data_IF_255104152490
#
_entry.id   IF_255104152490
#
_cell.length_a   1.000
_cell.length_b   1.000
_cell.length_c   1.000
_cell.angle_alpha   90.00
_cell.angle_beta   90.00
_cell.angle_gamma   90.00
#
_symmetry.space_group_name_H-M   'P 1'
#
loop_
_entity.id
_entity.type
_entity.pdbx_description
1 polymer ?
#
# COMPACT_ATOMS: atom_id res chain seq x y z
N UNK A 1 11.25 -11.71 10.90
CA UNK A 1 10.63 -12.10 9.70
C UNK A 1 8.94 -10.75 9.63
N UNK A 2 8.08 -11.05 11.11
CA UNK A 2 7.18 -10.01 10.64
C UNK A 2 7.26 -8.42 11.22
N UNK A 3 8.59 -8.08 11.27
CA UNK A 3 8.99 -6.25 11.69
C UNK A 3 9.04 -6.27 10.21
N UNK A 4 10.10 -7.02 9.63
CA UNK A 4 10.27 -6.20 8.59
C UNK A 4 8.80 -6.13 7.05
N UNK A 5 8.16 -7.40 7.28
CA UNK A 5 6.81 -7.35 6.37
C UNK A 5 5.63 -6.01 6.79
N UNK A 6 6.31 -5.99 8.11
CA UNK A 6 5.24 -4.89 8.56
C UNK A 6 5.33 -3.66 8.42
N UNK A 7 6.57 -3.19 8.50
CA UNK A 7 7.37 -2.11 8.23
C UNK A 7 7.36 -1.61 6.57
N UNK A 8 7.48 -2.79 5.65
CA UNK A 8 7.03 -2.94 4.39
C UNK A 8 5.74 -2.47 4.10
N UNK A 9 5.16 -3.00 4.30
CA UNK A 9 3.68 -3.04 4.76
C UNK A 9 2.83 -1.78 5.07
N UNK A 10 3.18 -1.08 6.04
CA UNK A 10 2.91 0.05 6.72
C UNK A 10 3.25 1.15 5.73
N UNK A 11 4.85 0.94 5.11
CA UNK A 11 4.83 2.09 4.27
C UNK A 11 4.36 1.72 2.82
N UNK A 12 4.26 0.83 1.95
CA UNK A 12 3.40 1.05 0.79
C UNK A 12 2.29 0.66 1.04
N UNK A 13 1.49 0.30 1.86
CA UNK A 13 -0.08 0.63 2.30
C UNK A 13 -0.25 2.34 2.14
N UNK A 14 0.48 3.52 3.08
CA UNK A 14 0.42 4.38 3.00
C UNK A 14 0.57 5.07 1.35
N UNK A 15 1.58 4.82 0.74
CA UNK A 15 1.47 5.56 -0.32
C UNK A 15 0.70 5.15 -0.69
N UNK A 16 0.25 3.68 -1.44
CA UNK A 16 -0.97 3.45 -1.97
C UNK A 16 -2.08 4.01 -1.48
N UNK A 17 -2.49 4.30 -0.11
CA UNK A 17 -3.49 4.98 0.15
C UNK A 17 -3.40 6.24 -0.13
N UNK A 18 -2.78 7.18 0.23
CA UNK A 18 -2.05 8.55 -0.40
C UNK A 18 -2.34 9.01 -1.91
N UNK A 19 -2.08 7.96 -2.66
CA UNK A 19 -1.90 8.05 -3.92
C UNK A 19 -3.31 7.99 -4.46
N UNK A 20 -4.04 6.73 -4.06
CA UNK A 20 -5.30 6.26 -4.61
C UNK A 20 -6.44 7.43 -3.72
N UNK A 21 -6.26 7.79 -2.83
CA UNK A 21 -7.04 8.96 -1.96
C UNK A 21 -6.77 10.50 -2.45
N UNK A 22 -5.21 10.84 -2.53
CA UNK A 22 -5.23 12.10 -2.75
C UNK A 22 -5.71 11.97 -5.23
N UNK A 23 -5.49 11.15 -5.53
CA UNK A 23 -5.07 10.90 -7.00
C UNK A 23 -6.66 11.66 -7.53
N UNK A 24 -7.94 10.68 -7.84
CA UNK A 24 -9.10 11.03 -7.53
C UNK A 24 -9.59 12.51 -7.38
N UNK A 25 -8.98 12.83 -5.95
CA UNK A 25 -9.56 13.97 -5.69
C UNK A 25 -9.20 15.44 -6.78
N UNK A 26 -7.54 15.16 -7.00
CA UNK A 26 -7.14 16.13 -7.91
C UNK A 26 -7.81 15.67 -9.56
N UNK A 27 -7.29 14.67 -9.95
CA UNK A 27 -7.75 14.61 -11.47
C UNK A 27 -9.09 14.24 -12.10
N UNK A 28 -9.82 13.64 -10.99
CA UNK A 28 -11.30 13.13 -11.40
C UNK A 28 -12.37 13.72 -9.88
N UNK A 29 -12.33 15.08 -9.65
CA UNK A 29 -13.16 15.78 -8.52
C UNK A 29 -14.78 15.51 -8.46
N UNK A 30 -14.87 15.86 -9.61
CA UNK A 30 -16.36 15.30 -10.18
C UNK A 30 -16.98 13.64 -9.65
N UNK A 31 -16.19 13.10 -9.72
CA UNK A 31 -16.04 11.42 -9.68
C UNK A 31 -16.91 11.53 -7.93
N UNK A 32 -18.25 11.26 -7.60
CA UNK A 32 -19.15 10.99 -6.43
C UNK A 32 -18.51 10.41 -5.40
N UNK A 33 -17.45 9.26 -5.47
CA UNK A 33 -16.75 8.37 -4.54
C UNK A 33 -15.12 8.48 -5.07
N UNK A 34 -14.80 10.13 -5.12
CA UNK A 34 -13.10 9.90 -5.21
C UNK A 34 -12.60 9.49 -3.97
N UNK A 35 -12.68 9.49 -2.54
CA UNK A 35 -11.54 8.83 -1.92
C UNK A 35 -11.85 7.34 -1.40
N UNK A 36 -13.19 6.50 -2.16
CA UNK A 36 -12.97 5.35 -1.82
C UNK A 36 -11.87 4.73 -3.01
N UNK A 37 -11.76 5.04 -3.77
CA UNK A 37 -10.17 3.99 -4.41
C UNK A 37 -9.18 3.89 -3.58
N UNK A 38 -8.75 5.13 -2.94
CA UNK A 38 -7.86 5.17 -1.84
C UNK A 38 -8.19 4.34 -0.26
N UNK A 39 -9.27 4.09 0.14
CA UNK A 39 -9.78 3.57 1.05
C UNK A 39 -9.76 1.78 1.03
N UNK A 40 -10.06 1.74 -0.17
CA UNK A 40 -11.05 0.29 -0.43
C UNK A 40 -10.16 -0.41 -1.17
N UNK A 41 -9.15 0.20 -2.44
CA UNK A 41 -8.26 -0.80 -3.15
C UNK A 41 -7.18 0.06 -3.05
N UNK A 42 -6.48 0.86 -3.27
CA UNK A 42 -5.47 1.06 -3.33
C UNK A 42 -4.69 1.23 -1.93
N UNK A 43 -5.12 1.69 -0.94
CA UNK A 43 -4.41 1.54 0.88
C UNK A 43 -3.90 0.05 1.33
N UNK A 44 -5.09 -0.69 0.91
CA UNK A 44 -5.34 -2.28 1.69
C UNK A 44 -4.33 -2.68 0.34
N UNK A 45 -4.61 -2.70 -0.41
CA UNK A 45 -3.83 -3.28 -2.16
C UNK A 45 -2.21 -3.26 -1.82
N UNK A 46 -1.63 -2.01 -1.33
CA UNK A 46 0.10 -1.40 -1.21
C UNK A 46 0.31 -2.26 0.23
N UNK A 47 -0.73 -2.21 1.46
CA UNK A 47 -0.87 -2.64 2.40
C UNK A 47 -0.11 -4.59 2.15
N UNK A 48 -0.89 -4.89 1.56
CA UNK A 48 -0.92 -6.51 1.12
C UNK A 48 0.43 -6.78 0.43
N UNK A 49 0.59 -5.81 -0.48
CA UNK A 49 1.84 -6.08 -1.32
C UNK A 49 3.24 -5.38 -0.68
N UNK A 50 3.35 -4.90 0.14
CA UNK A 50 4.20 -4.19 1.17
C UNK A 50 4.39 -5.14 2.05
N UNK A 51 3.90 -5.55 2.97
CA UNK A 51 3.99 -7.00 3.68
C UNK A 51 4.17 -8.25 2.81
N UNK A 52 4.07 -8.57 1.77
CA UNK A 52 4.55 -9.87 1.46
C UNK A 52 6.03 -9.56 0.47
N UNK A 53 5.82 -8.28 -0.13
CA UNK A 53 7.49 -8.29 -0.70
C UNK A 53 8.47 -8.30 1.09
N UNK A 54 8.13 -7.48 2.00
CA UNK A 54 8.67 -7.43 2.89
C UNK A 54 9.13 -8.70 3.92
N UNK A 55 8.70 -9.63 3.66
CA UNK A 55 8.17 -11.25 3.85
C UNK A 55 9.32 -12.11 3.09
N UNK A 56 9.65 -11.69 1.86
CA UNK A 56 10.11 -12.51 0.82
C UNK A 56 11.13 -11.83 0.89
N UNK A 57 11.66 -10.59 0.67
CA UNK A 57 13.05 -10.06 1.17
C UNK A 57 13.70 -10.50 2.30
N UNK A 58 12.88 -10.61 3.63
CA UNK A 58 13.55 -10.97 4.98
C UNK A 58 13.90 -12.44 4.41
N UNK A 59 12.96 -13.25 3.84
CA UNK A 59 13.66 -15.03 3.59
C UNK A 59 14.67 -14.97 2.56
N UNK A 60 14.57 -14.16 1.50
CA UNK A 60 15.93 -14.21 0.76
C UNK A 60 17.63 -13.54 1.83
N UNK A 61 17.36 -12.88 1.98
CA UNK A 61 18.40 -12.61 3.32
C UNK A 61 18.57 -13.14 4.58
N UNK A 62 17.90 -14.36 4.18
CA UNK A 62 18.28 -15.78 5.43
C UNK A 62 18.63 -16.31 4.76
N UNK A 63 18.61 -16.54 3.41
CA UNK A 63 19.24 -18.13 2.25
C UNK A 63 20.40 -17.55 2.03
N UNK A 64 21.34 -15.94 1.91
CA UNK A 64 22.35 -15.43 1.72
C UNK A 64 23.44 -15.27 3.03
#
# INVERSE_FOLDING_TARGET
>A
MWRQGLRWGRNLGLIGFLGGFVGPVIFAPDANQGPMLGLFITGPLGFVLGFAGGAVAALVRRAS
#
